data_IF_625467093627
#
_entry.id   IF_625467093627
#
_cell.length_a   1.000
_cell.length_b   1.000
_cell.length_c   1.000
_cell.angle_alpha   90.00
_cell.angle_beta   90.00
_cell.angle_gamma   90.00
#
_symmetry.space_group_name_H-M   'P 1'
#
loop_
_entity.id
_entity.type
_entity.pdbx_description
1 polymer ?
#
# COMPACT_ATOMS: atom_id res chain seq x y z
N UNK A 1 -1.69 63.58 28.68
CA UNK A 1 -1.15 63.09 27.83
C UNK A 1 -1.38 62.02 27.55
N UNK A 2 -2.11 61.48 26.04
CA UNK A 2 -2.74 60.53 25.60
C UNK A 2 -2.00 59.09 25.57
N UNK A 3 -2.80 57.92 25.72
CA UNK A 3 -2.69 56.64 25.53
C UNK A 3 -3.40 55.86 24.72
N UNK A 4 -3.75 55.94 23.35
CA UNK A 4 -4.20 55.40 22.43
C UNK A 4 -3.19 54.16 21.99
N UNK A 5 -3.49 53.23 22.55
CA UNK A 5 -2.51 51.85 22.14
C UNK A 5 -3.60 50.51 22.36
N UNK A 6 -4.72 50.34 21.30
CA UNK A 6 -5.01 49.88 20.74
C UNK A 6 -5.79 49.32 19.48
N UNK A 7 -4.30 49.44 18.36
CA UNK A 7 -4.71 49.65 16.77
C UNK A 7 -4.71 48.00 16.16
N UNK A 8 -6.01 47.27 16.88
CA UNK A 8 -6.39 46.21 15.95
C UNK A 8 -5.31 46.41 14.66
N UNK A 9 -4.67 44.54 14.56
CA UNK A 9 -4.59 44.22 13.51
C UNK A 9 -4.61 42.53 13.50
N UNK A 10 -5.38 41.99 13.68
CA UNK A 10 -5.64 40.19 13.83
C UNK A 10 -5.57 40.56 12.55
N UNK A 11 -4.70 39.90 11.79
CA UNK A 11 -4.13 39.58 10.49
C UNK A 11 -4.16 37.51 11.01
N UNK A 12 -5.78 37.03 10.97
CA UNK A 12 -5.51 36.19 11.04
C UNK A 12 -4.92 35.33 9.49
N UNK A 13 -4.04 34.53 9.61
CA UNK A 13 -3.63 33.94 8.02
C UNK A 13 -4.44 32.96 8.46
N UNK A 14 -5.36 32.41 7.30
CA UNK A 14 -6.27 31.47 6.80
C UNK A 14 -4.84 31.01 5.85
N UNK A 15 -3.85 30.04 6.34
CA UNK A 15 -3.66 29.32 5.92
C UNK A 15 -4.49 27.79 5.64
N UNK A 16 -5.66 28.07 4.74
CA UNK A 16 -5.82 27.06 4.29
C UNK A 16 -5.36 25.66 3.75
N UNK A 17 -4.54 25.30 4.69
CA UNK A 17 -3.92 24.03 4.63
C UNK A 17 -4.27 22.95 3.51
N UNK A 18 -4.03 22.98 2.26
CA UNK A 18 -4.25 22.16 1.24
C UNK A 18 -4.86 20.81 2.02
N UNK A 19 -5.69 19.71 2.06
CA UNK A 19 -5.71 19.09 3.19
C UNK A 19 -4.77 17.49 2.52
N UNK A 20 -3.47 17.06 3.41
CA UNK A 20 -2.86 16.37 2.83
C UNK A 20 -2.69 15.21 2.18
N UNK A 21 -1.88 15.41 1.40
CA UNK A 21 -2.50 14.03 -0.13
C UNK A 21 -2.19 13.09 0.60
N UNK A 22 -3.09 12.13 1.05
CA UNK A 22 -3.37 11.39 1.73
C UNK A 22 -2.67 10.42 0.91
N UNK A 23 -1.47 10.08 0.21
CA UNK A 23 -0.93 8.85 -0.12
C UNK A 23 -1.48 7.78 0.01
N UNK A 24 -1.88 7.11 -1.13
CA UNK A 24 -2.95 5.94 -0.79
C UNK A 24 -2.18 4.72 -0.85
N UNK A 25 -1.35 4.22 0.35
CA UNK A 25 -0.56 3.75 1.11
C UNK A 25 -1.18 1.77 0.28
N UNK A 26 -0.38 1.54 -0.36
CA UNK A 26 -1.30 0.33 -0.90
C UNK A 26 -1.42 -1.14 0.13
N UNK A 27 -2.08 -1.71 0.66
CA UNK A 27 -2.08 -2.59 1.71
C UNK A 27 -1.10 -3.63 1.54
N UNK A 28 -0.32 -4.16 2.86
CA UNK A 28 0.76 -4.79 2.66
C UNK A 28 0.12 -6.31 2.45
N UNK A 29 1.19 -7.40 1.98
CA UNK A 29 0.78 -8.58 1.58
C UNK A 29 1.67 -9.75 2.19
N UNK A 30 1.05 -10.84 2.20
CA UNK A 30 1.83 -12.23 2.49
C UNK A 30 1.61 -12.94 1.15
N UNK A 31 2.95 -13.59 0.69
CA UNK A 31 2.72 -14.60 -0.23
C UNK A 31 2.98 -16.43 0.65
N UNK A 32 2.45 -16.86 -0.13
CA UNK A 32 2.09 -18.36 0.27
C UNK A 32 2.87 -19.34 -0.83
N UNK A 33 2.92 -20.34 -0.82
CA UNK A 33 3.37 -21.30 -1.89
C UNK A 33 2.49 -22.81 -1.13
N UNK A 34 1.73 -22.84 -2.24
CA UNK A 34 0.33 -23.94 -1.65
C UNK A 34 0.36 -24.88 -3.33
N UNK A 35 0.75 -26.25 -3.19
CA UNK A 35 0.86 -26.94 -4.19
C UNK A 35 1.74 -26.46 -5.23
N UNK A 36 2.74 -26.05 -5.18
CA UNK A 36 3.36 -25.66 -6.05
C UNK A 36 3.71 -24.14 -6.59
N UNK A 37 2.31 -23.70 -6.33
CA UNK A 37 1.72 -22.38 -6.92
C UNK A 37 1.60 -21.08 -5.88
N UNK A 38 2.46 -20.04 -6.51
CA UNK A 38 2.33 -18.78 -5.31
C UNK A 38 1.01 -17.87 -5.01
N UNK A 39 0.59 -18.09 -4.00
CA UNK A 39 -0.64 -17.40 -3.59
C UNK A 39 -0.59 -15.96 -2.50
N UNK A 40 -1.04 -14.92 -3.04
CA UNK A 40 -0.69 -13.67 -2.35
C UNK A 40 -2.29 -13.68 -1.86
N UNK A 41 -2.03 -13.02 -0.17
CA UNK A 41 -3.25 -12.07 0.53
C UNK A 41 -2.77 -10.84 0.89
N UNK A 42 -3.51 -10.12 1.09
CA UNK A 42 -3.38 -8.39 1.51
C UNK A 42 -4.40 -8.42 3.51
N UNK A 43 -3.38 -7.82 4.03
CA UNK A 43 -3.13 -7.94 5.35
C UNK A 43 -3.51 -5.96 5.87
N UNK A 44 -4.60 -5.86 6.25
CA UNK A 44 -4.78 -4.03 6.75
C UNK A 44 -3.83 -3.91 7.64
N UNK A 45 -4.21 -2.69 8.08
CA UNK A 45 -3.11 -1.99 9.50
C UNK A 45 -2.92 -2.65 10.65
N UNK A 46 -4.09 -2.97 10.73
CA UNK A 46 -3.94 -4.09 12.02
C UNK A 46 -3.37 -5.50 12.10
N UNK A 47 -2.42 -5.76 11.22
CA UNK A 47 -2.39 -6.93 10.64
C UNK A 47 -3.00 -8.51 9.76
N UNK A 48 -4.70 -7.99 9.77
CA UNK A 48 -5.22 -8.95 9.99
C UNK A 48 -5.89 -8.84 7.98
N UNK A 49 -5.93 -10.45 7.98
CA UNK A 49 -6.16 -10.59 6.37
C UNK A 49 -7.77 -10.07 6.32
N UNK A 50 -7.25 -8.84 4.80
CA UNK A 50 -8.53 -8.86 4.04
C UNK A 50 -9.38 -9.95 3.62
N UNK A 51 -10.94 -10.50 4.10
CA UNK A 51 -11.43 -10.96 3.15
C UNK A 51 -11.51 -10.86 1.74
N UNK A 52 -11.92 -12.05 1.27
CA UNK A 52 -11.55 -11.90 -0.51
C UNK A 52 -10.58 -11.64 -1.49
N UNK A 53 -9.22 -11.57 -0.70
CA UNK A 53 -7.92 -10.69 -1.25
C UNK A 53 -7.09 -11.74 -1.75
N UNK A 54 -7.46 -13.20 -1.29
CA UNK A 54 -6.85 -14.11 -1.79
C UNK A 54 -6.16 -15.16 -2.78
N UNK A 55 -5.69 -14.77 -3.87
CA UNK A 55 -5.56 -14.85 -5.74
C UNK A 55 -4.49 -15.18 -5.59
N UNK A 56 -4.62 -16.74 -6.90
CA UNK A 56 -3.17 -16.91 -7.50
C UNK A 56 -2.36 -15.90 -7.95
N UNK A 57 -1.14 -16.09 -7.64
CA UNK A 57 -0.10 -14.81 -8.34
C UNK A 57 0.02 -15.49 -10.33
N UNK A 58 0.18 -14.44 -10.94
CA UNK A 58 0.03 -15.28 -11.88
C UNK A 58 1.49 -14.34 -12.80
N UNK A 59 2.70 -14.87 -13.59
CA UNK A 59 3.03 -14.29 -14.35
C UNK A 59 3.47 -14.82 -15.93
N UNK A 60 3.95 -13.47 -16.42
CA UNK A 60 3.46 -13.83 -18.04
C UNK A 60 4.77 -14.34 -18.15
N UNK A 61 4.66 -15.63 -18.74
CA UNK A 61 5.35 -16.67 -19.14
C UNK A 61 6.25 -16.01 -20.96
N UNK A 62 7.59 -15.69 -21.00
CA UNK A 62 8.01 -15.59 -21.72
C UNK A 62 8.06 -16.57 -23.41
N UNK A 63 7.81 -17.77 -23.28
CA UNK A 63 7.46 -18.45 -23.96
C UNK A 63 6.84 -18.42 -24.63
N UNK A 64 5.35 -18.18 -24.20
CA UNK A 64 4.01 -18.67 -24.61
C UNK A 64 3.26 -17.21 -24.71
N UNK A 65 3.95 -15.80 -24.43
CA UNK A 65 3.38 -15.19 -24.14
C UNK A 65 1.70 -15.15 -23.56
N UNK A 66 1.78 -15.97 -22.48
CA UNK A 66 0.25 -16.52 -21.89
C UNK A 66 0.54 -15.89 -20.24
N UNK A 67 -0.44 -15.44 -19.43
CA UNK A 67 -0.37 -15.91 -18.47
C UNK A 67 -0.67 -16.44 -17.40
N UNK A 68 0.24 -17.16 -16.84
CA UNK A 68 0.38 -18.71 -16.39
C UNK A 68 0.43 -18.32 -14.72
N UNK A 69 -0.05 -19.38 -13.87
CA UNK A 69 -0.02 -19.58 -12.82
C UNK A 69 1.73 -19.04 -12.35
N UNK A 70 1.95 -18.43 -11.42
CA UNK A 70 3.46 -18.28 -11.23
C UNK A 70 3.99 -19.21 -10.11
N UNK A 71 4.61 -20.31 -10.37
CA UNK A 71 5.08 -21.13 -9.76
C UNK A 71 6.19 -20.98 -8.92
N UNK A 72 5.93 -21.62 -7.31
CA UNK A 72 6.99 -21.47 -6.17
C UNK A 72 7.74 -22.49 -6.44
N UNK A 73 8.93 -23.02 -6.51
CA UNK A 73 9.60 -24.03 -6.01
C UNK A 73 10.35 -23.72 -4.82
N UNK A 74 10.01 -25.16 -3.33
CA UNK A 74 10.83 -25.23 -2.34
C UNK A 74 11.95 -25.85 -3.07
N UNK A 75 12.57 -25.45 -4.22
CA UNK A 75 14.06 -26.28 -4.51
C UNK A 75 14.70 -25.95 -3.65
N UNK A 76 15.62 -26.98 -2.95
CA UNK A 76 16.88 -26.36 -2.51
C UNK A 76 17.46 -25.88 -3.55
N UNK A 77 18.51 -25.26 -3.61
CA UNK A 77 19.81 -25.03 -4.41
C UNK A 77 20.52 -25.80 -4.17
N UNK A 78 20.61 -26.96 -5.21
CA UNK A 78 21.93 -27.99 -4.78
C UNK A 78 23.18 -27.06 -5.02
N UNK A 79 23.82 -26.78 -4.79
CA UNK A 79 25.55 -26.22 -4.60
C UNK A 79 25.79 -27.06 -5.66
#
# INVERSE_FOLDING_TARGET
MKKNLLLYLAICPFLLGAPANKESKFPNHIDKCIDGYLYRVFIDENNKIIPSSIHQVLEKSALHHKMLPKSCSKIPKSK
#
